data_IF_473957202466
#
_entry.id   IF_473957202466
#
_cell.length_a   1.000
_cell.length_b   1.000
_cell.length_c   1.000
_cell.angle_alpha   90.00
_cell.angle_beta   90.00
_cell.angle_gamma   90.00
#
_symmetry.space_group_name_H-M   'P 1'
#
loop_
_entity.id
_entity.type
_entity.pdbx_description
1 polymer ?
#
# COMPACT_ATOMS: atom_id res chain seq x y z
N UNK A 1 -10.30 16.77 3.81
CA UNK A 1 -10.84 15.91 3.38
C UNK A 1 -10.52 14.87 2.73
N UNK A 2 -10.59 15.71 1.60
CA UNK A 2 -10.99 15.15 0.07
C UNK A 2 -9.78 14.29 -0.30
N UNK A 3 -8.79 14.86 -0.26
CA UNK A 3 -7.23 14.23 -0.06
C UNK A 3 -6.85 12.73 0.23
N UNK A 4 -7.49 12.35 1.58
CA UNK A 4 -7.22 11.17 2.35
C UNK A 4 -8.28 9.95 1.21
N UNK A 5 -9.22 10.53 0.65
CA UNK A 5 -10.14 9.26 -0.39
C UNK A 5 -9.71 8.95 -1.64
N UNK A 6 -8.83 10.06 -2.06
CA UNK A 6 -8.53 9.75 -3.49
C UNK A 6 -7.22 9.21 -3.21
N UNK A 7 -6.33 9.17 -2.53
CA UNK A 7 -5.19 8.71 -1.95
C UNK A 7 -5.32 7.31 -1.61
N UNK A 8 -6.26 7.07 -1.36
CA UNK A 8 -7.08 5.51 -0.75
C UNK A 8 -7.21 4.83 -1.91
N UNK A 9 -8.20 5.78 -2.84
CA UNK A 9 -8.45 4.71 -3.74
C UNK A 9 -7.53 4.52 -5.12
N UNK A 10 -6.05 5.41 -4.92
CA UNK A 10 -4.68 4.89 -5.75
C UNK A 10 -4.26 3.87 -5.03
N UNK A 11 -3.72 3.76 -3.83
CA UNK A 11 -3.44 2.84 -2.97
C UNK A 11 -4.09 1.39 -3.60
N UNK A 12 -5.33 1.62 -3.40
CA UNK A 12 -6.17 0.17 -3.93
C UNK A 12 -6.23 -0.11 -5.11
N UNK A 13 -6.40 1.01 -5.87
CA UNK A 13 -5.53 0.34 -7.62
C UNK A 13 -4.53 -0.14 -8.17
N UNK A 14 -3.52 0.78 -7.55
CA UNK A 14 -2.55 0.39 -7.87
C UNK A 14 -1.58 -0.20 -6.98
N UNK A 15 -1.46 0.20 -5.72
CA UNK A 15 -0.30 -0.85 -4.64
C UNK A 15 -1.13 -2.04 -4.76
N UNK A 16 -2.70 -2.29 -4.22
CA UNK A 16 -3.10 -3.47 -3.91
C UNK A 16 -3.75 -4.32 -5.09
N UNK A 17 -3.98 -3.65 -6.37
CA UNK A 17 -4.28 -3.87 -7.54
C UNK A 17 -5.66 -4.42 -7.71
N UNK A 18 -6.11 -4.12 -6.96
CA UNK A 18 -7.99 -3.86 -7.28
C UNK A 18 -8.67 -3.56 -8.68
N UNK A 19 -7.65 -3.38 -9.79
CA UNK A 19 -8.01 -2.93 -11.11
C UNK A 19 -7.27 -4.20 -12.22
N UNK A 20 -6.62 -5.30 -11.34
CA UNK A 20 -6.45 -6.49 -12.15
C UNK A 20 -6.85 -8.09 -11.35
N UNK A 21 -8.21 -7.93 -12.24
CA UNK A 21 -8.64 -9.41 -11.45
C UNK A 21 -8.18 -10.67 -12.45
N UNK A 22 -7.81 -12.01 -11.67
CA UNK A 22 -7.13 -13.34 -12.63
C UNK A 22 -8.80 -13.99 -12.90
N UNK A 23 -9.67 -14.12 -11.88
CA UNK A 23 -10.79 -14.61 -12.28
C UNK A 23 -11.61 -14.12 -13.23
N UNK A 24 -12.52 -15.34 -14.17
CA UNK A 24 -13.75 -14.72 -14.94
C UNK A 24 -14.92 -14.96 -14.49
N UNK A 25 -14.72 -15.75 -13.36
CA UNK A 25 -16.07 -15.97 -13.24
C UNK A 25 -16.86 -14.86 -12.01
N UNK A 26 -18.05 -14.50 -12.31
CA UNK A 26 -18.13 -13.19 -11.15
C UNK A 26 -18.07 -13.56 -9.62
N UNK A 27 -18.60 -14.77 -9.06
CA UNK A 27 -18.21 -15.42 -7.97
C UNK A 27 -16.38 -15.35 -7.39
N UNK A 28 -15.70 -15.60 -7.91
CA UNK A 28 -14.37 -15.57 -7.96
C UNK A 28 -13.78 -14.23 -8.06
N UNK A 29 -14.11 -13.31 -9.01
CA UNK A 29 -13.98 -11.82 -9.36
C UNK A 29 -14.66 -11.29 -8.08
N UNK A 30 -15.56 -11.48 -7.03
CA UNK A 30 -16.01 -11.13 -5.99
C UNK A 30 -15.24 -11.92 -4.75
N UNK A 31 -15.00 -12.72 -4.51
CA UNK A 31 -13.87 -13.12 -3.88
C UNK A 31 -12.46 -12.42 -3.64
N UNK A 32 -11.74 -12.22 -4.90
CA UNK A 32 -10.82 -11.64 -4.72
C UNK A 32 -10.89 -9.71 -4.43
N UNK A 33 -11.78 -9.41 -4.80
CA UNK A 33 -11.92 -8.03 -4.56
C UNK A 33 -12.40 -8.06 -2.82
N UNK A 34 -13.17 -9.00 -2.43
CA UNK A 34 -13.33 -8.87 -0.77
C UNK A 34 -11.88 -9.25 0.05
N UNK A 35 -10.98 -10.44 -0.54
CA UNK A 35 -9.70 -10.50 -0.32
C UNK A 35 -8.55 -9.14 -0.30
N UNK A 36 -8.85 -8.19 -1.70
CA UNK A 36 -7.80 -7.23 -1.57
C UNK A 36 -8.19 -6.32 -0.61
N UNK A 37 -10.10 -6.08 -0.40
CA UNK A 37 -10.11 -5.22 0.61
C UNK A 37 -9.85 -5.28 1.88
N UNK A 38 -9.53 -6.92 2.45
CA UNK A 38 -9.42 -7.42 3.43
C UNK A 38 -7.72 -7.13 4.09
N UNK A 39 -6.75 -7.68 2.98
CA UNK A 39 -5.79 -6.96 2.71
C UNK A 39 -5.71 -5.40 2.79
N UNK A 40 -6.06 -4.87 2.62
CA UNK A 40 -5.78 -2.95 2.57
C UNK A 40 -5.91 -2.78 3.67
N UNK A 41 -7.26 -2.94 4.34
CA UNK A 41 -7.84 -2.94 5.66
C UNK A 41 -6.95 -2.77 6.95
N UNK A 42 -6.23 -4.09 7.17
CA UNK A 42 -5.10 -4.91 7.63
C UNK A 42 -4.19 -4.21 7.42
N UNK A 43 -3.19 -3.80 6.40
CA UNK A 43 -2.24 -2.93 5.97
C UNK A 43 -2.17 -1.91 6.82
N UNK A 44 -3.32 -1.05 6.17
CA UNK A 44 -3.69 0.37 6.89
C UNK A 44 -3.72 0.58 8.45
N UNK A 45 -4.42 -0.38 8.99
CA UNK A 45 -4.25 -0.78 10.20
C UNK A 45 -3.14 -0.84 11.14
N UNK A 46 -2.28 -1.75 10.45
CA UNK A 46 -1.03 -1.88 11.14
C UNK A 46 0.04 -0.85 10.83
N UNK A 47 -0.14 -0.13 9.38
CA UNK A 47 0.48 1.10 9.48
C UNK A 47 0.42 2.39 9.99
N UNK A 48 -1.09 1.99 10.34
CA UNK A 48 -1.14 3.21 11.08
C UNK A 48 -0.41 3.33 12.82
N UNK A 49 -0.74 1.90 12.99
CA UNK A 49 -0.14 1.68 14.21
C UNK A 49 1.56 1.56 14.43
N UNK A 50 2.01 1.25 13.60
CA UNK A 50 3.58 1.36 13.10
C UNK A 50 4.06 3.05 13.42
N UNK A 51 2.96 4.45 12.59
CA UNK A 51 3.59 5.51 12.33
C UNK A 51 3.12 6.02 14.31
N UNK A 52 2.48 5.88 14.60
CA UNK A 52 2.01 6.48 16.15
C UNK A 52 3.02 6.59 16.95
N UNK A 53 3.63 5.16 16.57
CA UNK A 53 4.76 4.64 17.73
C UNK A 53 6.06 5.41 17.08
N UNK A 54 6.16 6.51 16.15
CA UNK A 54 7.42 6.87 15.89
C UNK A 54 7.34 8.47 15.86
N UNK A 55 7.35 8.99 16.64
CA UNK A 55 7.23 10.73 16.87
C UNK A 55 8.86 10.95 17.59
N UNK A 56 9.13 11.63 16.21
CA UNK A 56 10.08 12.43 16.88
C UNK A 56 9.92 14.11 16.39
N UNK A 57 10.62 14.87 17.37
CA UNK A 57 10.34 16.02 17.61
C UNK A 57 10.93 16.96 16.48
N UNK A 58 11.89 16.26 15.79
CA UNK A 58 12.44 17.56 14.34
C UNK A 58 11.73 17.16 13.00
N UNK A 59 11.15 16.07 13.43
CA UNK A 59 10.73 15.37 11.86
C UNK A 59 9.58 14.77 11.46
N UNK A 60 8.86 15.61 10.77
CA UNK A 60 7.13 14.85 10.16
C UNK A 60 7.62 13.25 9.30
N UNK A 61 6.92 12.52 9.89
CA UNK A 61 7.37 10.82 9.24
C UNK A 61 5.76 10.95 8.47
N UNK A 62 5.81 10.25 7.16
CA UNK A 62 4.67 9.78 6.42
C UNK A 62 5.11 8.27 6.22
N UNK A 63 3.88 7.71 6.06
CA UNK A 63 4.12 6.24 5.81
C UNK A 63 4.44 5.99 4.75
N UNK A 64 4.77 4.72 4.23
CA UNK A 64 5.31 4.35 2.91
C UNK A 64 4.17 3.14 2.83
N UNK A 65 3.23 3.34 2.36
CA UNK A 65 1.96 1.90 1.97
C UNK A 65 2.35 0.78 1.35
N UNK A 66 3.23 1.47 -0.10
CA UNK A 66 3.61 0.36 -0.72
C UNK A 66 4.68 -0.66 0.50
N UNK A 67 5.71 0.12 0.63
CA UNK A 67 6.59 -1.07 1.38
C UNK A 67 5.76 -1.75 2.42
N UNK A 68 4.74 -0.86 3.54
CA UNK A 68 4.22 -1.96 4.43
C UNK A 68 3.52 -2.70 3.66
N UNK A 69 2.46 -2.67 2.66
CA UNK A 69 1.98 -4.07 1.94
C UNK A 69 2.39 -4.93 1.55
N UNK A 70 3.80 -4.60 0.99
CA UNK A 70 5.34 -5.67 0.80
C UNK A 70 5.73 -6.95 2.33
N UNK A 71 5.78 -5.62 2.95
CA UNK A 71 6.31 -6.30 4.11
C UNK A 71 5.46 -7.39 4.81
N UNK A 72 3.88 -6.86 4.78
CA UNK A 72 2.85 -7.22 5.47
C UNK A 72 2.77 -8.98 4.59
N UNK A 73 2.70 -8.60 3.23
CA UNK A 73 2.37 -9.74 2.43
C UNK A 73 3.53 -11.22 2.64
N UNK A 74 5.04 -10.69 2.28
CA UNK A 74 5.97 -11.39 2.44
C UNK A 74 5.56 -12.09 4.07
N UNK A 75 4.99 -11.82 5.66
CA UNK A 75 5.17 -12.08 6.85
C UNK A 75 3.70 -12.89 6.50
N UNK A 76 2.88 -12.68 6.09
CA UNK A 76 1.72 -13.89 5.64
C UNK A 76 2.12 -14.89 4.70
N UNK A 77 2.97 -14.66 3.91
CA UNK A 77 3.48 -16.33 3.23
C UNK A 77 4.77 -16.58 3.73
N UNK A 78 5.25 -16.13 5.11
CA UNK A 78 6.38 -16.68 5.56
C UNK A 78 5.87 -18.48 5.96
N UNK A 79 6.83 -19.43 6.22
CA UNK A 79 6.19 -20.86 6.63
C UNK A 79 6.57 -20.82 8.03
N UNK A 80 5.23 -22.00 8.44
CA UNK A 80 5.06 -21.78 10.13
C UNK A 80 6.18 -22.17 10.39
N UNK A 81 7.26 -22.64 10.39
CA UNK A 81 8.53 -23.10 10.57
C UNK A 81 9.52 -21.79 11.22
N UNK A 82 8.91 -21.02 10.46
CA UNK A 82 10.15 -19.38 10.58
C UNK A 82 9.43 -18.53 12.12
N UNK A 83 9.82 -17.44 13.00
CA UNK A 83 9.61 -16.82 13.75
C UNK A 83 8.84 -15.90 13.13
N UNK A 84 7.59 -15.38 13.53
CA UNK A 84 6.75 -14.32 12.86
C UNK A 84 8.14 -12.88 12.91
N UNK A 85 8.22 -12.33 12.01
CA UNK A 85 9.23 -11.25 11.87
C UNK A 85 8.23 -10.14 12.42
N UNK A 86 8.77 -9.25 13.08
CA UNK A 86 8.36 -7.94 13.87
C UNK A 86 8.13 -6.56 12.63
N UNK A 87 6.92 -7.21 11.90
CA UNK A 87 6.10 -6.26 11.03
C UNK A 87 6.12 -4.84 11.23
N UNK A 88 5.76 -4.37 12.46
CA UNK A 88 5.74 -3.18 13.12
C UNK A 88 7.01 -2.16 12.96
N UNK A 89 8.31 -3.06 13.61
CA UNK A 89 9.47 -2.44 13.45
C UNK A 89 10.11 -2.60 12.35
N UNK A 90 9.51 -3.33 11.23
CA UNK A 90 9.89 -3.13 9.90
C UNK A 90 9.15 -1.89 9.12
N UNK A 91 8.18 -2.44 9.47
CA UNK A 91 7.32 -0.69 8.50
C UNK A 91 7.86 0.07 9.02
N UNK A 92 8.28 0.53 10.10
CA UNK A 92 8.37 2.03 10.96
C UNK A 92 10.25 2.50 10.23
N UNK A 93 11.12 1.20 9.76
CA UNK A 93 12.07 1.28 9.43
C UNK A 93 12.27 2.24 7.91
N UNK A 94 10.88 1.99 7.22
CA UNK A 94 10.94 2.45 6.02
C UNK A 94 9.51 3.58 5.96
N UNK A 95 9.18 4.50 7.19
CA UNK A 95 8.79 5.63 7.17
C UNK A 95 9.77 6.87 6.52
N UNK A 96 8.88 7.50 5.77
CA UNK A 96 9.58 8.69 4.97
C UNK A 96 9.10 9.88 5.44
N UNK A 97 10.53 10.92 5.50
CA UNK A 97 10.26 11.89 5.99
C UNK A 97 9.57 12.87 5.16
N UNK A 98 9.12 13.72 5.67
CA UNK A 98 7.67 15.03 5.15
C UNK A 98 8.86 15.94 5.47
N UNK A 99 9.29 16.72 3.88
CA UNK A 99 9.78 17.41 3.76
C UNK A 99 8.83 19.39 3.68
N UNK A 100 9.20 19.68 4.45
CA UNK A 100 8.06 20.58 4.30
C UNK A 100 8.58 21.86 3.78
N UNK A 101 7.68 22.56 2.80
CA UNK A 101 7.79 23.49 2.09
C UNK A 101 8.64 23.39 0.88
N UNK A 102 8.67 21.83 0.12
CA UNK A 102 9.28 21.94 -1.09
C UNK A 102 8.11 21.37 -2.09
N UNK A 103 7.93 22.34 -3.02
CA UNK A 103 7.02 22.40 -4.21
C UNK A 103 8.10 22.31 -5.39
N UNK A 104 8.37 21.10 -5.95
CA UNK A 104 8.69 20.42 -7.13
C UNK A 104 8.09 20.74 -8.48
N UNK A 105 7.99 21.45 -9.43
CA UNK A 105 7.17 21.13 -10.72
C UNK A 105 7.20 20.18 -11.20
N UNK A 106 5.68 19.44 -11.44
CA UNK A 106 5.68 17.88 -11.95
C UNK A 106 5.86 18.23 -13.03
N UNK A 107 6.71 17.65 -14.02
CA UNK A 107 6.67 17.34 -15.55
C UNK A 107 5.60 16.61 -15.62
N UNK A 108 4.60 16.86 -16.45
CA UNK A 108 3.57 16.36 -16.41
C UNK A 108 4.02 15.56 -18.05
N UNK A 109 4.29 14.20 -18.10
CA UNK A 109 4.29 13.12 -18.80
C UNK A 109 3.18 12.76 -19.75
N UNK A 110 3.04 13.13 -20.75
CA UNK A 110 1.66 12.74 -21.63
C UNK A 110 1.38 11.45 -21.42
N UNK A 111 -0.02 10.78 -20.56
CA UNK A 111 -0.14 9.25 -20.56
C UNK A 111 -0.80 9.22 -22.08
N UNK A 112 -0.23 8.18 -22.62
CA UNK A 112 -0.38 6.95 -23.65
C UNK A 112 -2.40 7.08 -23.44
N UNK A 113 -3.12 7.32 -24.80
CA UNK A 113 -4.12 7.31 -24.35
C UNK A 113 -4.96 5.94 -23.98
N UNK A 114 -4.38 5.18 -23.36
CA UNK A 114 -4.32 3.30 -23.10
C UNK A 114 -3.69 2.97 -22.26
N UNK A 115 -4.07 2.55 -20.65
CA UNK A 115 -3.14 2.12 -19.82
C UNK A 115 -3.68 0.98 -20.37
N UNK A 116 -2.94 -0.02 -20.89
CA UNK A 116 -2.55 -1.18 -21.08
C UNK A 116 -2.27 -1.79 -19.81
N UNK A 117 -3.09 -2.32 -18.80
CA UNK A 117 -2.49 -3.42 -18.02
C UNK A 117 -2.82 -4.76 -18.36
N UNK A 118 -0.86 -5.39 -18.77
CA UNK A 118 -0.66 -6.62 -18.99
C UNK A 118 -1.41 -7.78 -18.03
N UNK A 119 -2.16 -8.60 -18.68
CA UNK A 119 -2.29 -10.00 -18.17
C UNK A 119 -0.79 -11.01 -18.18
N UNK A 120 -0.36 -10.66 -17.08
CA UNK A 120 0.72 -11.87 -16.60
C UNK A 120 0.07 -12.96 -17.22
N UNK A 121 0.56 -13.67 -17.83
CA UNK A 121 -0.39 -15.11 -18.17
C UNK A 121 0.19 -16.01 -17.19
#
# INVERSE_FOLDING_TARGET
>A
MRWGVETSFRDLKYTIGLSGFHAKRAEFIMQEVFARLILYNLCKLVASHAALLKRSKSHVYQLNFSAAVHIFRRALFLASDESPPDVVSLIRSFLLPVRLNRSDPRKVKSHSAIPFLYRIA
#
